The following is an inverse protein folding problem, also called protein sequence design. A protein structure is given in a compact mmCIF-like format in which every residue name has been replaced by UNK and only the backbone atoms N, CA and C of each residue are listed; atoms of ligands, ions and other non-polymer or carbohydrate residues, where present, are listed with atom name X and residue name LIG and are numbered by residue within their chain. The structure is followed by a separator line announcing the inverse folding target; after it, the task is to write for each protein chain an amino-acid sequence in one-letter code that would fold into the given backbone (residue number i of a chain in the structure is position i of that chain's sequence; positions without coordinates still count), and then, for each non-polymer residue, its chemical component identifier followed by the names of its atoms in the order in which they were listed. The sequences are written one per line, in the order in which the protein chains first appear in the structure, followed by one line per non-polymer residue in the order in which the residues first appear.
data_IF_825284320416
#
_entry.id   IF_825284320416
#
_cell.length_a   1.000
_cell.length_b   1.000
_cell.length_c   1.000
_cell.angle_alpha   90.00
_cell.angle_beta   90.00
_cell.angle_gamma   90.00
#
_symmetry.space_group_name_H-M   'P 1'
#
loop_
_entity.id
_entity.type
_entity.pdbx_description
1 polymer ?
#
# COMPACT_ATOMS: atom_id res chain seq x y z
N UNK A 1 54.47 22.11 -9.85
CA UNK A 1 53.61 23.65 -10.20
C UNK A 1 52.51 23.25 -10.82
N UNK A 2 51.42 23.82 -10.27
CA UNK A 2 49.68 24.06 -11.27
C UNK A 2 49.23 22.60 -11.01
N UNK A 3 48.12 22.74 -9.79
CA UNK A 3 47.02 23.60 -9.46
C UNK A 3 45.65 24.11 -10.73
N UNK A 4 44.95 22.60 -10.52
CA UNK A 4 44.16 23.19 -11.27
C UNK A 4 42.26 22.66 -10.80
N UNK A 5 42.03 24.00 -9.63
CA UNK A 5 40.32 23.68 -8.68
C UNK A 5 40.26 24.05 -9.41
N UNK A 6 38.65 23.88 -9.98
CA UNK A 6 37.51 24.51 -10.09
C UNK A 6 36.34 23.08 -9.90
N UNK A 7 35.74 23.43 -8.66
CA UNK A 7 35.06 24.16 -7.74
C UNK A 7 33.38 24.29 -8.30
N UNK A 8 32.41 24.43 -7.85
CA UNK A 8 31.24 24.48 -7.88
C UNK A 8 29.84 23.92 -8.27
N UNK A 9 28.86 23.29 -7.71
CA UNK A 9 27.66 23.77 -7.81
C UNK A 9 27.20 22.66 -7.00
N UNK A 10 26.95 23.11 -5.44
CA UNK A 10 25.98 22.81 -4.14
C UNK A 10 24.36 23.60 -4.90
N UNK A 11 23.68 22.19 -4.81
CA UNK A 11 21.96 22.49 -5.15
C UNK A 11 21.65 22.01 -3.61
N UNK A 12 21.56 22.71 -2.28
CA UNK A 12 20.45 22.61 -1.60
C UNK A 12 19.05 22.98 -1.67
N UNK A 13 18.38 21.88 -1.83
CA UNK A 13 16.89 21.74 -1.58
C UNK A 13 16.36 21.75 -0.49
N UNK A 14 16.35 22.85 0.31
CA UNK A 14 15.74 23.08 1.31
C UNK A 14 14.22 23.98 0.92
N UNK A 15 13.11 23.23 0.78
CA UNK A 15 11.58 23.73 1.08
C UNK A 15 10.97 23.06 2.43
N UNK A 16 10.51 23.69 3.48
CA UNK A 16 9.85 24.54 4.16
C UNK A 16 8.73 24.19 4.16
N UNK A 17 7.95 23.70 5.22
CA UNK A 17 6.53 23.42 5.52
C UNK A 17 5.61 25.04 5.48
N UNK A 18 4.46 25.21 5.07
CA UNK A 18 3.35 26.10 5.25
C UNK A 18 2.51 25.28 6.17
N UNK A 19 3.11 25.93 7.73
CA UNK A 19 2.18 25.21 8.51
C UNK A 19 0.77 26.43 8.46
N UNK A 20 -0.16 26.09 7.81
CA UNK A 20 -1.73 26.98 7.90
C UNK A 20 -2.16 26.61 9.12
N UNK A 21 -1.59 27.41 10.28
CA UNK A 21 -3.09 28.17 11.62
C UNK A 21 -2.88 29.24 11.04
N UNK A 22 -4.18 29.32 10.96
CA UNK A 22 -4.93 30.57 11.17
C UNK A 22 -6.85 30.79 11.59
N UNK A 23 -6.99 30.81 13.19
CA UNK A 23 -8.03 31.07 13.40
C UNK A 23 -9.18 31.93 13.12
N UNK A 24 -10.27 31.77 12.96
CA UNK A 24 -11.05 33.05 13.17
C UNK A 24 -12.41 32.81 14.07
N UNK A 25 -12.63 33.49 14.92
CA UNK A 25 -13.30 34.02 15.85
C UNK A 25 -13.90 35.19 15.78
N UNK A 26 -15.65 34.50 16.07
CA UNK A 26 -16.69 35.28 16.25
C UNK A 26 -17.39 36.45 15.48
N UNK A 27 -18.69 36.70 15.70
CA UNK A 27 -19.51 36.25 16.96
C UNK A 27 -21.29 36.42 16.95
N UNK A 28 -21.49 35.38 17.66
CA UNK A 28 -23.12 36.08 18.15
C UNK A 28 -24.45 35.08 17.75
N UNK A 29 -24.91 34.04 18.99
CA UNK A 29 -25.95 33.49 19.25
C UNK A 29 -27.03 34.24 18.97
N UNK A 30 -28.66 33.82 19.33
CA UNK A 30 -29.15 32.52 19.20
C UNK A 30 -30.27 32.66 18.25
N UNK A 31 -31.29 31.09 17.71
CA UNK A 31 -32.36 31.02 18.02
C UNK A 31 -32.79 29.33 18.10
N UNK A 32 -33.22 29.02 19.52
CA UNK A 32 -33.62 27.90 19.48
C UNK A 32 -35.12 27.41 18.79
N UNK A 33 -35.29 26.79 18.49
CA UNK A 33 -36.90 25.60 18.48
C UNK A 33 -36.50 24.35 18.95
N UNK A 34 -37.06 24.06 19.83
CA UNK A 34 -36.83 22.59 20.31
C UNK A 34 -38.08 22.11 19.63
N UNK A 35 -38.27 20.05 19.58
CA UNK A 35 -39.37 19.60 19.54
C UNK A 35 -38.53 18.34 19.16
N UNK A 36 -38.85 17.73 20.33
CA UNK A 36 -38.82 15.86 20.87
C UNK A 36 -38.26 15.08 20.17
N UNK A 37 -37.09 14.30 20.91
CA UNK A 37 -36.83 12.39 20.54
C UNK A 37 -38.38 11.68 20.49
N UNK A 38 -39.29 11.37 19.18
CA UNK A 38 -39.79 10.11 19.39
C UNK A 38 -39.29 8.59 19.11
N UNK A 39 -38.68 8.22 20.45
CA UNK A 39 -38.51 6.92 20.65
C UNK A 39 -39.51 6.06 19.82
N UNK A 40 -39.44 5.79 18.55
CA UNK A 40 -39.76 4.54 17.69
C UNK A 40 -39.11 2.95 17.52
N UNK A 41 -39.17 2.35 18.34
CA UNK A 41 -38.79 0.58 18.43
C UNK A 41 -38.59 0.40 17.01
N UNK A 42 -37.92 -0.23 16.74
CA UNK A 42 -37.49 -0.82 15.97
C UNK A 42 -36.69 -2.19 16.03
N UNK A 43 -37.85 -2.96 17.08
CA UNK A 43 -37.05 -4.22 17.64
C UNK A 43 -37.41 -4.84 16.52
N UNK A 44 -36.44 -5.34 15.15
CA UNK A 44 -36.57 -6.44 14.45
C UNK A 44 -35.47 -7.45 14.16
N UNK A 45 -35.86 -8.50 15.26
CA UNK A 45 -35.19 -9.87 15.16
C UNK A 45 -33.60 -9.96 14.58
N UNK A 46 -32.81 -9.46 15.26
CA UNK A 46 -31.62 -10.12 15.33
C UNK A 46 -31.90 -11.90 15.77
N UNK A 47 -31.75 -12.92 14.38
CA UNK A 47 -31.80 -14.13 14.62
C UNK A 47 -32.41 -14.42 12.63
N UNK A 48 -31.41 -14.46 12.28
CA UNK A 48 -31.47 -15.49 10.78
C UNK A 48 -29.95 -15.09 10.25
N UNK A 49 -28.81 -15.40 10.44
CA UNK A 49 -27.54 -14.91 9.41
C UNK A 49 -27.04 -16.40 8.91
N UNK A 50 -28.11 -17.25 8.49
CA UNK A 50 -27.69 -18.53 7.69
C UNK A 50 -26.79 -18.51 7.07
N UNK A 51 -25.87 -18.55 7.75
CA UNK A 51 -24.23 -18.62 6.48
C UNK A 51 -24.51 -18.96 5.19
N UNK A 52 -23.79 -18.44 4.41
CA UNK A 52 -23.76 -19.17 3.44
C UNK A 52 -22.97 -19.98 3.07
N UNK A 53 -23.97 -21.56 2.48
CA UNK A 53 -23.24 -22.98 1.94
C UNK A 53 -21.71 -22.83 1.42
N UNK A 54 -21.40 -22.03 1.48
CA UNK A 54 -20.11 -21.83 0.60
C UNK A 54 -19.12 -20.58 0.59
N UNK A 55 -19.54 -20.96 2.29
CA UNK A 55 -18.19 -20.29 2.81
C UNK A 55 -16.66 -21.35 2.59
N UNK A 56 -16.12 -21.61 1.60
CA UNK A 56 -14.82 -22.17 1.17
C UNK A 56 -14.10 -21.02 2.43
N UNK A 57 -13.70 -21.34 3.53
CA UNK A 57 -12.58 -21.09 4.41
C UNK A 57 -11.69 -20.62 3.62
N UNK A 58 -11.33 -19.26 3.31
CA UNK A 58 -10.26 -18.72 2.34
C UNK A 58 -9.05 -18.73 3.49
N UNK A 59 -8.63 -19.65 3.58
CA UNK A 59 -7.55 -19.48 5.03
C UNK A 59 -6.67 -18.17 4.51
N UNK A 60 -7.08 -17.08 5.35
CA UNK A 60 -6.46 -16.40 4.67
C UNK A 60 -4.51 -16.27 5.52
N UNK A 61 -3.21 -16.22 4.70
CA UNK A 61 -2.32 -16.69 4.90
C UNK A 61 -1.55 -15.42 5.84
N UNK A 62 -2.09 -15.29 7.17
CA UNK A 62 -2.00 -14.61 8.68
C UNK A 62 -1.26 -15.53 8.78
N UNK A 63 -0.76 -16.66 8.62
CA UNK A 63 0.49 -17.09 8.95
C UNK A 63 1.57 -17.27 8.80
N UNK A 64 2.09 -16.56 7.87
CA UNK A 64 3.33 -16.25 6.52
C UNK A 64 3.87 -14.93 7.15
N UNK A 65 5.19 -15.01 7.85
CA UNK A 65 5.46 -13.48 8.23
C UNK A 65 5.51 -12.49 7.18
N UNK A 66 5.56 -11.04 7.31
CA UNK A 66 5.97 -10.52 5.99
C UNK A 66 7.07 -10.74 5.63
N UNK A 67 8.41 -11.00 6.24
CA UNK A 67 9.98 -11.03 5.20
C UNK A 67 9.51 -12.03 4.51
N UNK A 68 8.85 -13.49 4.80
CA UNK A 68 8.58 -14.59 4.36
C UNK A 68 7.96 -14.69 2.89
N UNK A 69 7.06 -13.58 2.72
CA UNK A 69 6.07 -13.08 2.04
C UNK A 69 6.97 -12.25 0.96
N UNK A 70 7.99 -11.40 1.34
CA UNK A 70 8.30 -10.51 0.60
C UNK A 70 9.61 -11.47 -0.02
N UNK A 71 10.38 -12.31 0.79
CA UNK A 71 11.63 -13.48 -0.17
C UNK A 71 10.67 -14.14 -0.81
N UNK A 72 9.19 -14.88 -0.79
CA UNK A 72 8.69 -16.02 -1.64
C UNK A 72 8.18 -15.10 -3.02
N UNK A 73 7.67 -14.02 -2.66
CA UNK A 73 7.37 -13.15 -4.09
C UNK A 73 8.36 -12.40 -4.75
N UNK A 74 9.90 -12.31 -4.19
CA UNK A 74 10.81 -12.32 -4.81
C UNK A 74 11.59 -13.15 -5.79
N UNK A 75 11.43 -14.47 -4.90
CA UNK A 75 11.76 -15.98 -5.65
C UNK A 75 10.93 -15.98 -6.72
N UNK A 76 9.53 -16.07 -6.52
CA UNK A 76 9.00 -16.24 -7.47
C UNK A 76 8.82 -15.64 -8.73
N UNK A 77 8.82 -14.35 -8.60
CA UNK A 77 9.28 -13.53 -9.99
C UNK A 77 10.28 -12.95 -10.46
N UNK A 78 11.45 -13.42 -9.97
CA UNK A 78 13.11 -13.35 -10.16
C UNK A 78 13.34 -13.74 -11.22
N UNK A 79 12.87 -15.21 -11.54
CA UNK A 79 12.84 -15.78 -12.97
C UNK A 79 12.51 -15.18 -14.38
N UNK A 80 11.08 -14.92 -13.93
CA UNK A 80 10.70 -13.87 -15.04
C UNK A 80 11.18 -12.48 -15.39
N UNK A 81 11.22 -12.00 -14.23
CA UNK A 81 12.07 -10.28 -14.52
C UNK A 81 13.57 -10.75 -14.66
N UNK A 82 13.95 -11.44 -14.71
CA UNK A 82 15.42 -11.99 -15.29
C UNK A 82 15.62 -11.87 -16.99
N UNK A 83 14.29 -12.87 -17.18
CA UNK A 83 14.36 -13.43 -18.89
C UNK A 83 13.85 -11.93 -19.67
N UNK A 84 12.83 -10.73 -18.90
CA UNK A 84 12.41 -9.87 -19.66
C UNK A 84 13.77 -8.68 -19.64
N UNK A 85 13.63 -8.67 -18.52
CA UNK A 85 15.71 -8.30 -18.56
C UNK A 85 16.77 -8.13 -19.53
N UNK A 86 16.98 -9.41 -19.95
CA UNK A 86 17.73 -10.16 -20.85
C UNK A 86 16.54 -9.64 -22.29
N UNK A 87 15.40 -9.94 -22.78
CA UNK A 87 15.07 -9.79 -23.43
C UNK A 87 14.71 -7.98 -24.47
N UNK A 88 14.24 -7.25 -22.76
CA UNK A 88 13.94 -6.03 -23.17
C UNK A 88 14.46 -4.89 -22.46
N UNK A 89 15.67 -5.41 -21.50
CA UNK A 89 16.52 -4.11 -20.76
C UNK A 89 15.52 -3.58 -19.31
N UNK A 90 16.65 -3.12 -18.79
CA UNK A 90 16.00 -2.53 -17.39
C UNK A 90 14.25 -1.75 -17.47
N UNK A 91 13.90 -0.87 -18.78
CA UNK A 91 13.12 -0.28 -18.92
C UNK A 91 11.95 -1.15 -19.22
N UNK A 92 12.05 -2.83 -19.79
CA UNK A 92 11.13 -3.80 -20.04
C UNK A 92 10.67 -4.26 -18.34
N UNK A 93 11.80 -4.39 -17.47
CA UNK A 93 11.74 -4.62 -16.09
C UNK A 93 10.37 -4.26 -15.45
N UNK A 94 11.26 -2.33 -15.41
CA UNK A 94 9.98 -1.43 -14.34
C UNK A 94 8.49 -1.53 -15.21
N UNK A 95 8.19 -1.50 -16.52
CA UNK A 95 7.29 -1.84 -16.89
C UNK A 95 6.20 -3.15 -16.51
N UNK A 96 7.17 -4.53 -16.43
CA UNK A 96 6.52 -5.84 -16.18
C UNK A 96 6.12 -5.74 -14.32
N UNK A 97 7.28 -4.80 -13.45
CA UNK A 97 7.06 -4.58 -12.14
C UNK A 97 5.83 -3.83 -11.68
N UNK A 98 5.51 -2.76 -12.37
CA UNK A 98 4.50 -1.64 -12.24
C UNK A 98 2.59 -2.83 -12.59
N UNK A 99 3.20 -3.19 -13.37
CA UNK A 99 1.42 -3.77 -14.26
C UNK A 99 1.67 -5.14 -12.68
N UNK A 100 2.76 -5.46 -12.84
CA UNK A 100 2.00 -6.71 -11.43
C UNK A 100 1.75 -5.97 -10.65
N UNK A 101 2.17 -5.02 -10.10
CA UNK A 101 1.80 -4.63 -8.60
C UNK A 101 0.57 -4.13 -9.48
N UNK A 102 0.27 -3.55 -10.37
CA UNK A 102 -1.11 -3.06 -11.15
C UNK A 102 -2.10 -3.98 -10.94
N UNK A 103 -1.68 -5.07 -11.02
CA UNK A 103 -2.83 -6.96 -10.53
C UNK A 103 -2.87 -7.52 -9.63
N UNK A 104 -2.17 -7.24 -8.35
CA UNK A 104 -2.84 -7.98 -7.16
C UNK A 104 -3.72 -7.22 -6.65
N UNK A 105 -4.56 -6.30 -6.78
CA UNK A 105 -5.94 -5.91 -6.00
C UNK A 105 -6.95 -6.82 -7.00
N UNK A 106 -6.51 -7.36 -8.03
CA UNK A 106 -7.28 -8.69 -8.71
C UNK A 106 -7.36 -9.84 -8.23
N UNK A 107 -5.68 -10.26 -7.84
CA UNK A 107 -5.33 -11.39 -7.32
C UNK A 107 -6.64 -11.38 -6.14
N UNK A 108 -7.21 -13.10 -6.18
CA UNK A 108 -7.88 -13.55 -4.58
C UNK A 108 -7.55 -13.32 -3.52
N UNK A 109 -5.75 -13.64 -3.29
CA UNK A 109 -5.20 -13.23 -1.77
C UNK A 109 -4.67 -11.80 -1.27
N UNK A 110 -5.05 -11.04 -1.93
CA UNK A 110 -4.87 -9.33 -2.01
C UNK A 110 -5.63 -8.94 -0.59
N UNK A 111 -7.12 -8.98 -1.00
CA UNK A 111 -7.93 -8.29 0.42
C UNK A 111 -7.56 -9.46 1.73
N UNK A 112 -7.15 -10.62 1.66
CA UNK A 112 -7.05 -11.63 3.17
C UNK A 112 -5.79 -11.09 3.35
N UNK A 113 -4.69 -10.04 2.57
CA UNK A 113 -3.33 -10.04 3.55
C UNK A 113 -3.37 -8.53 4.44
N UNK A 114 -2.76 -8.76 5.27
CA UNK A 114 -2.13 -7.67 6.16
C UNK A 114 -1.66 -6.33 4.90
N UNK A 115 -1.85 -5.10 5.90
CA UNK A 115 -1.12 -4.11 5.16
C UNK A 115 0.57 -4.24 4.98
N UNK A 116 0.75 -5.03 6.12
CA UNK A 116 2.16 -5.32 5.81
C UNK A 116 2.97 -6.12 5.53
N UNK A 117 1.70 -7.16 5.13
CA UNK A 117 1.80 -8.45 3.93
C UNK A 117 1.99 -7.33 2.49
N UNK A 118 0.74 -6.95 2.31
CA UNK A 118 0.84 -6.37 1.24
C UNK A 118 1.98 -5.41 0.69
N UNK A 119 2.21 -4.60 1.73
CA UNK A 119 3.26 -3.76 1.62
C UNK A 119 4.77 -4.78 1.16
N UNK A 120 4.83 -5.82 2.00
CA UNK A 120 6.17 -6.61 1.57
C UNK A 120 5.92 -7.52 0.36
N UNK A 121 4.88 -7.76 -0.36
CA UNK A 121 4.71 -8.39 -1.61
C UNK A 121 5.23 -7.10 -2.49
N UNK A 122 4.75 -5.80 -2.39
CA UNK A 122 4.84 -5.08 -3.12
C UNK A 122 6.64 -5.34 -3.49
N UNK A 123 7.27 -4.60 -2.18
CA UNK A 123 8.69 -4.39 -1.83
C UNK A 123 9.21 -5.94 -2.40
N UNK A 124 8.48 -7.39 -2.07
CA UNK A 124 9.61 -8.30 -2.56
C UNK A 124 9.10 -8.31 -4.29
N UNK A 125 8.54 -7.74 -5.10
CA UNK A 125 8.33 -7.64 -6.07
C UNK A 125 9.77 -6.44 -6.98
N UNK A 126 9.92 -5.40 -6.52
CA UNK A 126 10.83 -4.52 -6.68
C UNK A 126 12.36 -4.99 -6.33
N UNK A 127 12.22 -6.12 -5.07
CA UNK A 127 13.75 -6.99 -4.85
C UNK A 127 13.95 -7.62 -6.14
N UNK A 128 13.27 -8.21 -6.65
CA UNK A 128 13.16 -9.49 -8.15
C UNK A 128 13.53 -8.74 -9.03
N UNK A 129 12.96 -7.11 -9.35
CA UNK A 129 13.55 -6.10 -10.34
C UNK A 129 15.03 -5.86 -9.97
N UNK A 130 15.15 -6.18 -8.97
CA UNK A 130 16.59 -5.44 -8.89
C UNK A 130 17.78 -6.96 -9.03
N UNK A 131 17.07 -8.20 -8.48
CA UNK A 131 18.02 -9.36 -9.05
C UNK A 131 18.95 -9.82 -7.89
N UNK A 132 17.90 -8.99 -6.39
CA UNK A 132 18.27 -9.73 -5.30
C UNK A 132 17.23 -10.32 -4.09
N UNK A 133 17.06 -11.00 -4.13
CA UNK A 133 16.04 -11.56 -2.59
C UNK A 133 16.88 -11.47 -1.55
N UNK A 134 16.29 -10.61 -0.64
CA UNK A 134 16.24 -10.40 0.96
C UNK A 134 16.44 -11.93 1.78
N UNK A 135 16.79 -12.24 2.15
CA UNK A 135 16.59 -13.94 3.87
C UNK A 135 15.00 -13.67 3.85
N UNK A 136 14.35 -14.54 4.01
CA UNK A 136 13.50 -15.10 4.48
C UNK A 136 13.34 -15.35 5.66
#
# INVERSE_FOLDING_TARGET
MRRYLVAVCLCAVTLTAPACDLIHDGPAEPLSVSSTPSATNATAISKDLVPPRNSRSVSAPSGISPAALRHKTCEDLRSRLDRVRHDSGQAGVARAVDETIAAYPSSPDWPVLTGEQRQATIDGTHDAAIGTCPAG
#
